data_IF_851627685846
#
_entry.id   IF_851627685846
#
_cell.length_a   1.000
_cell.length_b   1.000
_cell.length_c   1.000
_cell.angle_alpha   90.00
_cell.angle_beta   90.00
_cell.angle_gamma   90.00
#
_symmetry.space_group_name_H-M   'P 1'
#
loop_
_entity.id
_entity.type
_entity.pdbx_description
1 polymer ?
#
# COMPACT_ATOMS: atom_id res chain seq x y z
N UNK A 1 -5.83 -0.26 -16.81
CA UNK A 1 -4.77 -1.48 -17.11
C UNK A 1 -4.26 -1.57 -18.61
N UNK A 2 -4.54 -0.66 -19.29
CA UNK A 2 -3.48 -0.55 -20.38
C UNK A 2 -2.27 -0.33 -20.52
N UNK A 3 -1.72 0.32 -19.11
CA UNK A 3 0.32 0.45 -18.84
C UNK A 3 0.83 -0.54 -18.05
N UNK A 4 -0.31 -1.66 -17.63
CA UNK A 4 0.41 -2.56 -17.04
C UNK A 4 0.94 -2.46 -15.62
N UNK A 5 1.12 -3.29 -15.11
CA UNK A 5 1.59 -3.31 -13.63
C UNK A 5 3.02 -3.39 -13.46
N UNK A 6 3.87 -2.47 -12.88
CA UNK A 6 5.12 -2.70 -12.65
C UNK A 6 5.60 -2.66 -10.89
N UNK A 7 5.90 -4.23 -10.97
CA UNK A 7 5.72 -4.32 -9.33
C UNK A 7 6.71 -5.88 -8.59
N UNK A 8 8.19 -4.65 -8.03
CA UNK A 8 9.04 -5.86 -7.35
C UNK A 8 8.47 -7.03 -6.56
N UNK A 9 7.32 -7.18 -5.81
CA UNK A 9 7.39 -8.04 -5.31
C UNK A 9 6.75 -9.26 -5.39
N UNK A 10 7.25 -10.42 -5.19
CA UNK A 10 6.45 -11.86 -5.68
C UNK A 10 4.66 -11.33 -4.65
N UNK A 11 4.20 -12.12 -5.56
CA UNK A 11 2.26 -12.72 -5.16
C UNK A 11 2.00 -13.80 -5.40
N UNK A 12 1.16 -14.37 -4.83
CA UNK A 12 0.51 -15.26 -5.36
C UNK A 12 -0.49 -15.29 -6.25
N UNK A 13 -0.59 -16.39 -7.05
CA UNK A 13 -1.78 -16.74 -8.47
C UNK A 13 -2.38 -17.53 -8.25
N UNK A 14 -4.32 -17.56 -8.25
CA UNK A 14 -4.72 -18.56 -8.36
C UNK A 14 -4.36 -19.89 -8.11
N UNK A 15 -3.58 -20.62 -9.28
CA UNK A 15 -3.04 -21.52 -9.48
C UNK A 15 -2.19 -22.29 -8.38
N UNK A 16 -1.86 -21.48 -7.68
CA UNK A 16 -0.69 -21.72 -6.72
C UNK A 16 0.22 -21.43 -7.03
N UNK A 17 1.11 -20.60 -8.01
CA UNK A 17 2.00 -20.48 -8.34
C UNK A 17 2.32 -19.07 -7.63
N UNK A 18 3.35 -18.81 -7.79
CA UNK A 18 4.08 -17.20 -7.66
C UNK A 18 4.77 -16.41 -8.72
N UNK A 19 5.03 -15.09 -8.51
CA UNK A 19 5.18 -14.01 -9.57
C UNK A 19 5.17 -12.80 -9.45
N UNK A 20 5.64 -12.22 -10.31
CA UNK A 20 5.92 -10.75 -10.05
C UNK A 20 5.89 -9.99 -11.37
N UNK A 21 4.86 -9.04 -12.05
CA UNK A 21 5.20 -8.00 -13.35
C UNK A 21 6.22 -7.06 -13.58
N UNK A 22 7.00 -6.93 -14.65
CA UNK A 22 8.21 -5.64 -14.00
C UNK A 22 7.99 -5.44 -15.80
N UNK A 23 7.95 -4.17 -15.98
CA UNK A 23 8.14 -3.04 -16.96
C UNK A 23 9.69 -2.73 -17.17
N UNK A 24 10.03 -2.23 -15.63
CA UNK A 24 11.02 -1.46 -15.81
C UNK A 24 12.05 -2.24 -15.17
N UNK A 25 13.10 -2.71 -15.84
CA UNK A 25 14.25 -3.86 -15.75
C UNK A 25 15.09 -3.01 -14.37
N UNK A 26 15.15 -3.39 -13.65
CA UNK A 26 15.92 -3.01 -12.11
C UNK A 26 16.70 -4.37 -11.42
N UNK A 27 18.22 -3.68 -11.08
CA UNK A 27 19.18 -4.92 -10.57
C UNK A 27 18.44 -5.66 -9.60
N UNK A 28 17.53 -5.02 -8.11
CA UNK A 28 17.01 -6.02 -7.29
C UNK A 28 15.78 -6.65 -7.61
N UNK A 29 15.30 -6.61 -8.91
CA UNK A 29 14.41 -7.24 -9.46
C UNK A 29 14.62 -8.14 -10.63
N UNK A 30 15.51 -9.06 -10.21
CA UNK A 30 15.63 -9.96 -11.80
C UNK A 30 16.57 -9.67 -12.72
N UNK A 31 17.53 -8.82 -12.07
CA UNK A 31 18.88 -8.02 -13.05
C UNK A 31 18.20 -7.45 -14.28
N UNK A 32 19.06 -7.42 -15.38
CA UNK A 32 19.09 -6.95 -16.39
C UNK A 32 18.11 -7.56 -17.33
N UNK A 33 17.02 -8.33 -17.16
CA UNK A 33 16.16 -9.13 -17.67
C UNK A 33 14.92 -8.13 -18.78
N UNK A 34 14.63 -8.50 -19.63
CA UNK A 34 13.57 -7.73 -20.63
C UNK A 34 12.05 -7.69 -19.79
N UNK A 35 11.59 -6.40 -19.74
CA UNK A 35 10.09 -6.93 -18.89
C UNK A 35 9.44 -7.93 -19.15
N UNK A 36 8.64 -8.12 -18.26
CA UNK A 36 7.61 -9.26 -18.46
C UNK A 36 7.23 -9.85 -17.06
N UNK A 37 6.66 -10.74 -17.18
CA UNK A 37 6.40 -11.97 -15.66
C UNK A 37 7.52 -12.31 -14.98
N UNK A 38 8.07 -12.36 -14.19
CA UNK A 38 9.31 -13.46 -13.33
C UNK A 38 8.11 -14.25 -12.33
N UNK A 39 8.77 -15.47 -12.53
CA UNK A 39 7.77 -16.64 -11.77
C UNK A 39 8.74 -17.22 -10.54
N UNK A 40 8.56 -17.58 -9.84
CA UNK A 40 8.86 -18.66 -8.43
C UNK A 40 8.60 -20.15 -8.63
N UNK A 41 7.48 -19.93 -9.49
CA UNK A 41 7.21 -21.62 -9.54
C UNK A 41 5.69 -21.77 -8.71
N UNK A 42 5.51 -23.20 -8.68
CA UNK A 42 4.43 -23.38 -7.35
C UNK A 42 5.39 -23.19 -6.30
N UNK A 43 4.35 -22.96 -5.32
CA UNK A 43 5.29 -22.60 -3.78
C UNK A 43 3.46 -23.36 -2.87
N UNK A 44 4.24 -23.37 -1.47
CA UNK A 44 4.21 -24.67 -0.11
C UNK A 44 2.87 -23.32 0.12
N UNK A 45 1.65 -23.42 -0.03
CA UNK A 45 0.39 -22.70 0.50
C UNK A 45 0.43 -22.16 2.37
N UNK A 46 0.94 -23.15 2.70
CA UNK A 46 0.60 -23.23 4.25
C UNK A 46 1.85 -22.93 4.93
N UNK A 47 3.43 -23.10 4.14
CA UNK A 47 4.60 -22.65 4.86
C UNK A 47 5.03 -21.32 4.08
N UNK A 48 4.90 -21.15 2.57
CA UNK A 48 5.44 -20.17 2.11
C UNK A 48 4.39 -19.11 2.23
N UNK A 49 5.34 -17.26 2.20
CA UNK A 49 4.28 -16.46 2.50
C UNK A 49 5.01 -15.62 1.30
N UNK A 50 3.74 -15.25 0.69
CA UNK A 50 4.02 -13.96 -0.83
C UNK A 50 2.96 -12.92 -0.41
N UNK A 51 3.15 -12.11 -1.41
CA UNK A 51 1.98 -10.59 -1.86
C UNK A 51 0.99 -11.67 -2.48
N UNK A 52 -0.32 -10.65 -2.12
CA UNK A 52 -1.15 -10.83 -2.80
C UNK A 52 -1.75 -9.48 -3.63
N UNK A 53 -2.02 -9.67 -4.94
CA UNK A 53 -2.27 -8.76 -6.36
C UNK A 53 -3.83 -8.23 -6.00
N UNK A 54 -4.68 -7.42 -5.52
CA UNK A 54 -5.69 -6.57 -5.15
C UNK A 54 -5.61 -5.78 -6.00
N UNK A 55 -7.03 -5.73 -6.67
CA UNK A 55 -7.63 -4.76 -7.57
C UNK A 55 -8.66 -4.04 -7.26
N UNK A 56 -8.55 -2.82 -7.41
CA UNK A 56 -9.78 -1.77 -6.50
C UNK A 56 -9.95 -0.90 -7.37
N UNK A 57 -11.67 -0.39 -7.65
CA UNK A 57 -11.95 0.72 -8.66
C UNK A 57 -12.06 1.91 -8.09
N UNK A 58 -13.12 3.01 -8.19
CA UNK A 58 -12.88 4.05 -8.32
C UNK A 58 -13.88 3.78 -6.69
N UNK A 59 -14.01 4.44 -5.99
CA UNK A 59 -14.52 4.44 -4.36
C UNK A 59 -15.87 5.42 -3.97
N UNK A 60 -16.54 5.47 -3.78
CA UNK A 60 -17.82 6.73 -4.12
C UNK A 60 -17.60 7.51 -2.51
N UNK A 61 -16.96 7.10 -1.49
CA UNK A 61 -16.65 7.87 0.12
C UNK A 61 -15.11 8.83 -0.80
N UNK A 62 -14.75 9.18 0.86
CA UNK A 62 -13.73 10.03 1.12
C UNK A 62 -12.73 9.11 1.68
N UNK A 63 -11.36 9.59 1.86
CA UNK A 63 -10.34 9.05 2.18
C UNK A 63 -9.95 10.73 2.89
N UNK A 64 -9.73 10.75 4.17
CA UNK A 64 -8.97 11.98 4.89
C UNK A 64 -8.23 11.34 6.03
N UNK A 65 -6.51 12.29 6.28
CA UNK A 65 -6.16 12.32 7.49
C UNK A 65 -6.10 13.07 8.50
N UNK A 66 -5.90 11.94 9.68
CA UNK A 66 -5.91 12.71 10.66
C UNK A 66 -4.36 12.60 11.58
N UNK A 67 -3.82 14.40 11.66
CA UNK A 67 -2.46 14.10 12.13
C UNK A 67 -2.79 13.71 13.81
N UNK A 68 -1.43 13.02 14.61
CA UNK A 68 -1.15 13.00 15.93
C UNK A 68 -0.53 11.31 16.33
N UNK A 69 -0.05 11.54 16.95
CA UNK A 69 0.73 10.51 17.75
C UNK A 69 -0.40 9.05 18.28
N UNK A 70 -1.13 8.19 17.65
CA UNK A 70 -1.61 7.23 17.76
C UNK A 70 -1.26 6.51 18.03
N UNK A 71 -1.64 5.19 19.07
CA UNK A 71 -1.71 3.48 18.89
C UNK A 71 -2.23 3.49 17.66
N UNK A 72 -2.66 2.14 17.68
CA UNK A 72 -3.56 1.94 16.40
C UNK A 72 -5.05 1.52 17.02
N UNK A 73 -5.34 1.71 18.14
CA UNK A 73 -6.34 1.71 19.33
C UNK A 73 -6.83 2.58 19.05
N UNK A 74 -6.20 3.76 19.33
CA UNK A 74 -6.32 5.13 19.26
C UNK A 74 -6.51 5.51 17.81
N UNK A 75 -6.05 5.41 17.34
CA UNK A 75 -6.34 5.97 15.24
C UNK A 75 -7.75 5.42 14.88
N UNK A 76 -8.51 4.12 15.58
CA UNK A 76 -9.21 3.52 15.41
C UNK A 76 -10.66 4.52 16.19
N UNK A 77 -10.78 4.82 17.61
CA UNK A 77 -11.30 5.34 18.06
C UNK A 77 -11.34 6.82 17.45
N UNK A 78 -10.19 7.80 17.09
CA UNK A 78 -9.88 8.98 16.43
C UNK A 78 -11.11 8.83 15.23
N UNK A 79 -11.30 8.31 14.55
CA UNK A 79 -11.98 7.92 13.08
C UNK A 79 -13.29 8.01 13.52
N UNK A 80 -14.02 6.82 13.97
CA UNK A 80 -15.29 7.06 15.08
C UNK A 80 -15.97 7.85 15.26
N UNK A 81 -14.95 8.99 16.38
CA UNK A 81 -15.32 9.96 16.92
C UNK A 81 -15.72 11.31 15.64
N UNK A 82 -15.08 10.97 14.72
CA UNK A 82 -15.63 11.92 13.57
C UNK A 82 -16.37 11.18 12.38
N UNK A 83 -17.25 10.03 12.72
CA UNK A 83 -17.93 9.40 11.78
C UNK A 83 -17.37 8.57 11.13
N UNK A 84 -16.33 8.26 11.38
CA UNK A 84 -15.57 7.59 9.90
C UNK A 84 -15.09 6.15 10.37
N UNK A 85 -14.70 5.43 9.80
CA UNK A 85 -13.72 3.84 10.15
C UNK A 85 -12.43 4.57 9.40
N UNK A 86 -11.71 3.80 10.22
CA UNK A 86 -10.09 3.75 9.84
C UNK A 86 -10.47 3.04 8.15
N UNK A 87 -9.55 3.76 7.38
CA UNK A 87 -9.15 3.60 6.17
C UNK A 87 -8.62 1.73 6.03
N UNK A 88 -9.63 1.09 4.56
CA UNK A 88 -8.76 0.41 4.32
C UNK A 88 -8.00 0.53 3.01
N UNK A 89 -6.83 0.05 3.34
CA UNK A 89 -5.83 -0.43 1.79
C UNK A 89 -6.26 0.11 0.48
N UNK A 90 -7.02 -0.72 -0.08
CA UNK A 90 -8.09 -0.47 -0.95
C UNK A 90 -8.64 1.11 -0.96
N UNK A 91 -9.22 1.37 -0.25
CA UNK A 91 -9.92 2.79 -0.47
C UNK A 91 -8.30 3.73 -0.44
N UNK A 92 -7.47 3.75 0.27
CA UNK A 92 -6.27 4.73 0.19
C UNK A 92 -5.36 4.44 -1.29
N UNK A 93 -5.71 3.51 -1.84
CA UNK A 93 -4.78 3.35 -3.17
C UNK A 93 -5.54 3.69 -4.14
N UNK A 94 -7.10 3.97 -3.71
CA UNK A 94 -8.63 4.38 -4.86
C UNK A 94 -8.15 5.82 -4.55
N UNK A 95 -8.27 6.51 -3.25
CA UNK A 95 -8.24 7.97 -3.33
C UNK A 95 -6.58 8.37 -4.10
N UNK A 96 -5.60 7.93 -3.66
CA UNK A 96 -4.18 8.07 -3.96
C UNK A 96 -4.14 7.90 -5.71
N UNK A 97 -4.83 6.94 -6.52
CA UNK A 97 -4.54 6.56 -7.92
C UNK A 97 -6.11 7.39 -8.56
N UNK A 98 -6.97 7.58 -8.34
CA UNK A 98 -8.21 7.87 -8.78
C UNK A 98 -8.49 9.49 -8.91
N UNK A 99 -7.62 10.06 -7.22
CA UNK A 99 -8.19 11.27 -6.42
C UNK A 99 -7.02 11.91 -6.36
N UNK A 100 -5.85 11.70 -7.00
CA UNK A 100 -4.67 12.34 -6.83
C UNK A 100 -4.28 12.47 -5.61
N UNK A 101 -4.79 11.89 -4.30
CA UNK A 101 -4.50 12.27 -3.07
C UNK A 101 -3.37 11.94 -2.85
N UNK A 102 -2.46 12.98 -1.67
CA UNK A 102 -1.43 13.06 -1.45
C UNK A 102 -1.28 13.30 -0.50
N UNK A 103 -0.32 12.98 0.63
CA UNK A 103 -0.36 12.81 2.17
C UNK A 103 1.57 12.22 2.66
N UNK A 104 2.18 13.50 2.72
CA UNK A 104 3.34 13.37 3.12
C UNK A 104 3.65 12.79 4.86
N UNK A 105 2.46 11.90 5.21
CA UNK A 105 2.17 11.92 6.42
C UNK A 105 2.59 9.98 7.30
N UNK A 106 2.87 9.70 7.62
CA UNK A 106 2.32 8.21 7.67
C UNK A 106 1.12 7.98 8.83
N UNK A 107 0.05 7.24 8.31
CA UNK A 107 -0.57 6.86 9.43
C UNK A 107 -1.35 5.43 9.30
N UNK A 108 -1.93 5.44 10.17
CA UNK A 108 -2.57 3.94 10.34
C UNK A 108 -3.44 3.65 9.52
N UNK A 109 -3.63 2.40 8.85
CA UNK A 109 -4.82 1.81 7.84
C UNK A 109 -5.42 0.60 8.64
N UNK A 110 -6.81 0.08 8.18
CA UNK A 110 -7.64 -1.07 9.28
C UNK A 110 -7.22 -2.02 9.53
N UNK A 111 -5.71 -2.87 8.44
CA UNK A 111 -4.89 -3.59 8.60
C UNK A 111 -3.89 -3.90 9.35
N UNK A 112 -3.81 -2.69 10.26
CA UNK A 112 -2.74 -2.74 11.29
C UNK A 112 -1.46 -2.54 10.59
N UNK A 113 -1.16 -1.96 9.12
CA UNK A 113 -0.16 -1.61 8.44
C UNK A 113 -0.20 0.33 8.70
N UNK A 114 0.92 0.78 8.52
CA UNK A 114 1.54 2.17 8.29
C UNK A 114 1.76 2.55 7.17
N UNK A 115 1.04 3.46 6.49
CA UNK A 115 1.19 4.08 4.95
C UNK A 115 1.26 5.39 5.34
N UNK A 116 1.55 5.51 3.64
CA UNK A 116 1.50 7.08 3.19
C UNK A 116 1.01 7.25 1.56
N UNK A 117 0.39 7.62 1.03
CA UNK A 117 0.27 8.13 -0.51
C UNK A 117 0.85 9.26 -0.68
N UNK A 118 1.59 9.40 -2.05
CA UNK A 118 2.65 10.44 -2.89
C UNK A 118 2.12 10.39 -3.78
N UNK A 119 1.54 11.44 -4.21
CA UNK A 119 1.07 11.83 -5.82
C UNK A 119 1.55 12.55 -6.52
N UNK A 120 2.56 13.26 -5.69
CA UNK A 120 3.36 14.45 -6.46
C UNK A 120 5.03 14.32 -5.49
N UNK A 121 5.53 13.35 -5.87
CA UNK A 121 7.37 12.67 -5.43
C UNK A 121 7.88 13.99 -5.16
N UNK A 122 9.06 14.31 -4.02
CA UNK A 122 9.32 15.07 -3.37
C UNK A 122 10.96 14.08 -2.37
N UNK A 123 11.36 14.63 -2.15
CA UNK A 123 12.74 14.16 -1.08
C UNK A 123 12.29 14.02 0.07
N UNK A 124 12.06 14.77 0.79
CA UNK A 124 11.49 14.53 2.52
C UNK A 124 10.07 13.43 2.24
N UNK A 125 9.52 13.25 1.57
CA UNK A 125 8.31 12.33 1.26
C UNK A 125 8.73 10.65 0.68
N UNK A 126 10.28 10.08 1.35
CA UNK A 126 10.42 8.72 0.85
C UNK A 126 11.50 8.78 -0.16
N UNK A 127 11.70 9.83 -0.38
CA UNK A 127 13.25 9.90 -1.35
C UNK A 127 13.01 9.23 -2.66
N UNK A 128 11.67 8.50 -3.03
CA UNK A 128 11.87 8.01 -4.26
C UNK A 128 11.20 8.89 -5.18
N UNK A 129 11.86 8.59 -7.21
CA UNK A 129 11.11 9.76 -7.84
C UNK A 129 10.14 9.03 -8.24
N UNK A 130 9.34 8.09 -7.76
CA UNK A 130 7.77 7.57 -8.76
C UNK A 130 7.39 8.21 -7.47
N UNK A 131 5.21 8.01 -7.82
CA UNK A 131 4.37 8.19 -7.18
C UNK A 131 4.07 6.91 -6.40
N UNK A 132 3.57 6.63 -5.52
CA UNK A 132 2.74 5.56 -4.96
C UNK A 132 2.44 5.53 -3.49
N UNK A 133 1.80 4.52 -2.84
CA UNK A 133 1.51 3.97 -1.63
C UNK A 133 3.14 3.30 -1.06
N UNK A 134 3.23 4.39 -0.27
CA UNK A 134 4.46 3.41 0.52
C UNK A 134 4.23 2.93 1.76
N UNK A 135 5.25 2.08 2.60
CA UNK A 135 4.61 1.64 3.33
C UNK A 135 5.75 1.01 4.43
N UNK A 136 5.16 1.30 5.87
CA UNK A 136 6.32 1.26 6.83
C UNK A 136 6.27 -0.29 7.38
N UNK A 137 5.06 -0.79 6.79
CA UNK A 137 4.99 -2.24 6.76
C UNK A 137 3.97 -2.32 8.25
N UNK A 138 4.08 -3.53 9.01
CA UNK A 138 2.75 -3.82 10.22
C UNK A 138 3.96 -3.19 11.66
N UNK A 139 4.40 -2.15 12.39
CA UNK A 139 4.51 -1.43 13.38
C UNK A 139 3.82 -2.29 14.37
N UNK A 140 4.34 -2.35 15.43
CA UNK A 140 3.53 -2.37 16.67
C UNK A 140 2.48 -1.46 17.25
N UNK A 141 1.32 -2.82 17.34
CA UNK A 141 0.28 -1.55 17.52
C UNK A 141 0.27 -0.25 18.86
N UNK A 142 1.03 -0.69 19.90
CA UNK A 142 1.06 0.18 20.85
C UNK A 142 1.95 1.42 20.86
N UNK A 143 2.62 1.49 19.49
CA UNK A 143 3.27 2.67 18.98
C UNK A 143 2.92 3.98 18.88
N UNK A 144 3.25 5.29 19.24
CA UNK A 144 2.51 6.15 19.05
C UNK A 144 3.18 7.30 18.91
N UNK A 145 2.99 6.91 17.33
CA UNK A 145 4.21 8.03 16.44
C UNK A 145 3.31 8.21 15.14
N UNK A 146 2.33 7.49 14.58
CA UNK A 146 1.61 8.17 13.56
C UNK A 146 0.18 8.44 13.61
N UNK A 147 -0.39 9.14 12.89
CA UNK A 147 -1.56 9.64 12.50
C UNK A 147 -2.38 8.69 12.09
N UNK A 148 -3.87 8.90 11.35
CA UNK A 148 -4.65 7.96 10.82
C UNK A 148 -5.34 8.44 9.61
N UNK A 149 -5.28 6.94 8.68
CA UNK A 149 -5.95 7.39 7.63
C UNK A 149 -7.49 7.20 7.84
N UNK A 150 -8.69 7.66 7.63
CA UNK A 150 -10.00 7.19 7.68
C UNK A 150 -11.04 7.64 6.50
N UNK A 151 -12.09 7.09 6.79
CA UNK A 151 -12.40 7.02 5.20
C UNK A 151 -14.54 7.14 5.88
N UNK A 152 -15.07 7.90 5.08
CA UNK A 152 -16.38 7.82 5.48
C UNK A 152 -16.97 8.16 3.44
#
# INVERSE_FOLDING_TARGET
>A
WTEGLDWCNAGWLHDGTVHYPIIHPRPVCGGELPSGIRSYGPKDKNNDRFDAFCFTSQTSGSVFYIAGAFSFEQAGHTCKNQGAEMALIGQLYAAWHFHNFDQCDAGWLKDGSVRFPISNPRERCGGIPEAGVRSFGFPDKNTHVYGVYCYR
#
